data_IF_329640862736
#
_entry.id   IF_329640862736
#
_cell.length_a   1.000
_cell.length_b   1.000
_cell.length_c   1.000
_cell.angle_alpha   90.00
_cell.angle_beta   90.00
_cell.angle_gamma   90.00
#
_symmetry.space_group_name_H-M   'P 1'
#
loop_
_entity.id
_entity.type
_entity.pdbx_description
1 polymer ?
#
# COMPACT_ATOMS: atom_id res chain seq x y z
N UNK A 1 -41.84 63.38 10.34
CA UNK A 1 -40.26 63.31 10.23
C UNK A 1 -40.32 62.14 11.67
N UNK A 2 -41.31 61.76 12.90
CA UNK A 2 -40.87 61.15 13.58
C UNK A 2 -41.70 59.62 13.46
N UNK A 3 -42.52 59.18 12.90
CA UNK A 3 -42.97 58.39 12.12
C UNK A 3 -41.45 57.50 10.87
N UNK A 4 -41.33 58.26 10.47
CA UNK A 4 -40.28 57.67 9.03
C UNK A 4 -38.73 57.15 10.19
N UNK A 5 -38.83 57.85 11.08
CA UNK A 5 -37.78 57.46 12.27
C UNK A 5 -38.30 56.35 12.86
N UNK A 6 -39.08 56.00 13.37
CA UNK A 6 -39.61 54.78 14.03
C UNK A 6 -39.58 53.34 13.59
N UNK A 7 -39.95 53.74 11.85
CA UNK A 7 -39.94 52.63 10.57
C UNK A 7 -38.84 52.40 10.70
N UNK A 8 -37.98 53.38 10.23
CA UNK A 8 -36.24 53.20 9.96
C UNK A 8 -35.85 52.09 11.78
N UNK A 9 -36.14 52.03 12.62
CA UNK A 9 -35.68 51.71 13.17
C UNK A 9 -36.37 50.03 13.59
N UNK A 10 -37.30 50.53 13.36
CA UNK A 10 -37.97 49.13 13.73
C UNK A 10 -37.94 47.61 12.33
N UNK A 11 -37.17 48.36 11.12
CA UNK A 11 -36.60 47.63 10.10
C UNK A 11 -35.44 47.28 9.98
N UNK A 12 -34.51 48.49 11.03
CA UNK A 12 -33.27 48.18 11.80
C UNK A 12 -33.21 46.67 12.78
N UNK A 13 -34.70 46.71 13.63
CA UNK A 13 -34.63 45.24 14.69
C UNK A 13 -35.20 44.87 13.71
N UNK A 14 -35.66 44.41 12.69
CA UNK A 14 -36.45 43.30 11.58
C UNK A 14 -34.77 42.51 10.99
N UNK A 15 -33.84 42.90 11.51
CA UNK A 15 -32.61 41.98 10.90
C UNK A 15 -32.67 40.80 10.86
N UNK A 16 -32.76 39.82 9.53
CA UNK A 16 -32.84 38.52 9.96
C UNK A 16 -32.21 37.87 10.96
N UNK A 17 -32.57 37.45 12.28
CA UNK A 17 -32.17 36.70 13.63
C UNK A 17 -31.26 35.59 12.45
N UNK A 18 -30.08 35.52 11.88
CA UNK A 18 -29.39 34.85 10.83
C UNK A 18 -29.68 33.38 11.99
N UNK A 19 -30.79 32.44 11.75
CA UNK A 19 -30.75 31.54 12.15
C UNK A 19 -29.78 30.68 12.16
N UNK A 20 -29.07 30.24 13.17
CA UNK A 20 -28.54 29.36 13.26
C UNK A 20 -28.84 28.20 12.96
N UNK A 21 -29.48 27.98 11.93
CA UNK A 21 -29.76 26.83 10.99
C UNK A 21 -28.04 25.89 10.49
N UNK A 22 -28.25 24.92 11.53
CA UNK A 22 -27.31 23.85 11.16
C UNK A 22 -27.11 23.63 9.85
N UNK A 23 -26.19 24.25 9.03
CA UNK A 23 -25.64 23.92 7.70
C UNK A 23 -26.02 22.63 7.18
N UNK A 24 -26.44 22.12 6.84
CA UNK A 24 -27.34 21.19 6.12
C UNK A 24 -26.04 20.59 5.32
N UNK A 25 -25.02 21.48 4.65
CA UNK A 25 -24.38 20.65 3.88
C UNK A 25 -23.02 20.68 5.00
N UNK A 26 -22.80 20.13 6.18
CA UNK A 26 -21.37 20.42 6.89
C UNK A 26 -20.37 19.14 6.11
N UNK A 27 -19.02 19.45 6.20
CA UNK A 27 -18.22 18.68 5.82
C UNK A 27 -18.47 17.01 6.30
N UNK A 28 -18.59 15.77 5.82
CA UNK A 28 -18.79 14.25 6.56
C UNK A 28 -16.84 14.37 6.68
N UNK A 29 -16.92 14.10 8.52
CA UNK A 29 -15.96 13.78 9.45
C UNK A 29 -15.30 12.39 8.47
N UNK A 30 -14.11 12.54 8.21
CA UNK A 30 -13.43 11.56 7.61
C UNK A 30 -13.69 11.27 5.99
N UNK A 31 -13.07 10.77 5.04
CA UNK A 31 -13.14 10.40 3.63
C UNK A 31 -14.04 9.11 3.54
N UNK A 32 -15.05 9.61 2.99
CA UNK A 32 -15.87 8.43 2.27
C UNK A 32 -15.48 7.25 1.43
N UNK A 33 -14.32 7.61 0.85
CA UNK A 33 -13.08 7.24 -0.23
C UNK A 33 -12.74 5.52 0.58
N UNK A 34 -12.35 5.94 2.29
CA UNK A 34 -12.10 5.04 2.62
C UNK A 34 -13.11 4.31 3.64
N UNK A 35 -14.39 4.16 3.31
CA UNK A 35 -15.60 3.53 3.73
C UNK A 35 -15.47 2.09 3.28
N UNK A 36 -15.60 0.83 3.51
CA UNK A 36 -16.28 0.52 4.81
C UNK A 36 -14.44 0.18 5.60
N UNK A 37 -14.61 0.77 7.00
CA UNK A 37 -13.24 1.08 7.74
C UNK A 37 -13.51 -0.62 8.16
N UNK A 38 -13.16 -1.74 7.33
CA UNK A 38 -12.70 -2.57 7.89
C UNK A 38 -11.40 -3.25 8.24
N UNK A 39 -11.32 -4.72 9.45
CA UNK A 39 -9.44 -5.33 9.11
C UNK A 39 -9.48 -5.89 8.31
N UNK A 40 -8.43 -5.57 7.52
CA UNK A 40 -7.76 -6.79 6.49
C UNK A 40 -8.04 -7.84 6.99
N UNK A 41 -8.37 -8.54 5.75
CA UNK A 41 -8.48 -10.14 5.70
C UNK A 41 -7.10 -10.76 6.16
N UNK A 42 -6.11 -10.27 5.28
CA UNK A 42 -4.80 -10.49 5.63
C UNK A 42 -3.56 -9.68 5.81
N UNK A 43 -2.52 -10.05 6.05
CA UNK A 43 -1.46 -9.15 6.58
C UNK A 43 -0.77 -8.68 5.28
N UNK A 44 -1.10 -8.33 4.04
CA UNK A 44 -0.27 -7.99 2.93
C UNK A 44 -2.01 -8.02 2.25
N UNK A 45 -1.75 -6.68 1.19
CA UNK A 45 -2.59 -6.74 -0.42
C UNK A 45 -2.52 -7.14 -0.94
N UNK A 46 -3.45 -6.80 -2.02
CA UNK A 46 -3.38 -8.09 -3.69
C UNK A 46 -3.22 -7.11 -3.97
N UNK A 47 -1.97 -7.43 -5.24
CA UNK A 47 -1.79 -6.91 -6.27
C UNK A 47 -2.69 -6.95 -7.43
N UNK A 48 -3.27 -5.67 -8.09
CA UNK A 48 -4.22 -5.76 -9.02
C UNK A 48 -3.21 -5.26 -10.04
N UNK A 49 -3.68 -5.55 -11.43
CA UNK A 49 -2.63 -5.83 -12.69
C UNK A 49 -3.21 -4.29 -13.02
N UNK A 50 -3.19 -3.24 -13.35
CA UNK A 50 -2.35 -1.64 -13.91
C UNK A 50 -1.81 -1.80 -14.87
N UNK A 51 -2.92 -1.44 -16.43
CA UNK A 51 -2.25 -1.28 -17.79
C UNK A 51 -1.33 -1.80 -17.91
N UNK A 52 -1.24 -2.88 -19.05
CA UNK A 52 -0.10 -3.79 -19.25
C UNK A 52 0.93 -3.29 -20.43
N UNK A 53 -0.05 -2.37 -20.60
CA UNK A 53 0.66 -1.49 -22.26
C UNK A 53 2.39 -0.65 -21.23
N UNK A 54 3.51 -1.89 -22.09
CA UNK A 54 4.88 -1.30 -21.89
C UNK A 54 5.43 -2.61 -22.80
N UNK A 55 6.64 -1.95 -23.79
CA UNK A 55 7.25 -2.52 -24.79
C UNK A 55 8.52 -3.63 -24.09
N UNK A 56 8.22 -3.54 -22.46
CA UNK A 56 9.01 -4.74 -22.13
C UNK A 56 8.20 -5.83 -20.96
N UNK A 57 8.70 -6.42 -21.00
CA UNK A 57 8.25 -7.83 -20.37
C UNK A 57 8.81 -7.58 -18.63
N UNK A 58 8.05 -7.19 -17.67
CA UNK A 58 8.55 -7.36 -16.42
C UNK A 58 7.42 -7.44 -15.69
N UNK A 59 8.01 -8.02 -14.43
CA UNK A 59 6.85 -8.22 -13.14
C UNK A 59 6.35 -6.67 -12.75
N UNK A 60 5.49 -6.62 -12.38
CA UNK A 60 4.71 -5.03 -11.97
C UNK A 60 5.06 -4.83 -10.66
N UNK A 61 5.39 -5.49 -10.08
CA UNK A 61 5.08 -5.56 -8.70
C UNK A 61 6.47 -6.46 -7.76
N UNK A 62 6.80 -6.10 -6.60
CA UNK A 62 7.86 -6.42 -5.90
C UNK A 62 7.40 -6.56 -4.12
N UNK A 63 8.20 -7.59 -3.15
CA UNK A 63 7.69 -7.61 -2.18
C UNK A 63 8.88 -7.27 -1.23
N UNK A 64 9.06 -6.50 0.01
CA UNK A 64 9.80 -6.57 0.96
C UNK A 64 9.30 -6.14 2.18
N UNK A 65 9.76 -6.02 3.36
CA UNK A 65 9.80 -5.94 4.76
C UNK A 65 10.02 -4.87 5.44
N UNK A 66 9.33 -3.90 5.67
CA UNK A 66 9.96 -2.67 6.35
C UNK A 66 10.42 -2.54 7.55
N UNK A 67 12.08 -2.31 7.01
CA UNK A 67 12.65 -2.77 8.41
C UNK A 67 12.70 -1.44 9.36
N UNK A 68 13.21 -0.04 8.73
CA UNK A 68 13.58 1.29 9.63
C UNK A 68 13.53 2.20 8.79
N UNK A 69 13.19 3.38 9.26
CA UNK A 69 14.04 4.50 8.75
C UNK A 69 14.93 4.84 9.24
N UNK A 70 15.51 6.03 8.18
CA UNK A 70 16.81 6.67 8.31
C UNK A 70 16.93 7.93 7.92
N UNK A 71 17.93 8.61 7.78
CA UNK A 71 17.91 10.33 7.31
C UNK A 71 19.15 9.54 6.11
N UNK A 72 18.94 10.67 5.01
CA UNK A 72 20.15 10.45 3.92
C UNK A 72 20.19 11.87 3.22
N UNK A 73 21.66 11.89 2.87
CA UNK A 73 21.59 13.19 2.18
C UNK A 73 21.69 13.33 0.43
N UNK A 74 21.33 13.60 0.00
CA UNK A 74 20.64 13.98 -1.25
C UNK A 74 20.54 15.29 -1.83
N UNK A 75 21.72 15.03 -3.51
CA UNK A 75 22.21 16.47 -4.24
C UNK A 75 20.09 16.69 -5.08
N UNK A 76 20.15 17.57 -4.60
CA UNK A 76 18.56 18.10 -5.30
C UNK A 76 18.89 18.21 -7.08
N UNK A 77 18.67 17.55 -7.91
CA UNK A 77 18.99 17.23 -9.17
C UNK A 77 17.58 18.00 -9.75
N UNK A 78 16.70 18.60 -9.45
CA UNK A 78 15.65 19.80 -9.61
C UNK A 78 15.96 20.72 -10.21
N UNK A 79 16.03 21.31 -11.68
CA UNK A 79 16.12 22.69 -12.35
C UNK A 79 15.27 23.38 -11.49
N UNK A 80 14.10 23.29 -11.28
CA UNK A 80 13.27 24.24 -10.78
C UNK A 80 13.01 24.37 -9.27
N UNK A 81 13.90 23.25 -8.70
CA UNK A 81 13.72 23.79 -7.20
C UNK A 81 14.33 24.53 -6.93
N UNK A 82 14.15 25.38 -5.38
CA UNK A 82 14.55 26.24 -4.86
C UNK A 82 15.83 25.34 -4.31
N UNK A 83 16.11 24.72 -3.69
CA UNK A 83 17.74 23.68 -3.61
C UNK A 83 18.02 23.20 -4.40
N UNK A 84 18.30 23.52 -5.86
CA UNK A 84 18.19 22.91 -6.85
C UNK A 84 20.40 22.74 -7.00
N UNK A 85 21.25 21.73 -7.09
CA UNK A 85 22.36 21.82 -6.80
C UNK A 85 22.81 21.33 -5.04
N UNK A 86 22.04 21.69 -4.35
CA UNK A 86 22.32 21.89 -3.07
C UNK A 86 22.13 20.47 -2.01
N UNK A 87 22.83 20.04 -1.28
CA UNK A 87 22.68 18.87 -0.57
C UNK A 87 21.50 18.45 0.71
N UNK A 88 20.65 18.14 0.32
CA UNK A 88 19.47 18.24 0.76
C UNK A 88 19.05 16.91 1.84
N UNK A 89 18.88 17.05 3.26
CA UNK A 89 18.72 15.97 4.25
C UNK A 89 17.26 15.25 3.78
N UNK A 90 17.06 14.15 4.37
CA UNK A 90 15.60 13.33 3.60
C UNK A 90 15.90 12.42 4.71
N UNK A 91 14.18 11.77 4.95
CA UNK A 91 14.09 11.21 5.76
C UNK A 91 14.14 10.00 4.51
N UNK A 92 14.23 8.73 4.68
CA UNK A 92 14.15 7.86 3.64
C UNK A 92 13.47 5.88 4.80
N UNK A 93 12.78 5.07 4.12
CA UNK A 93 12.75 4.12 4.65
C UNK A 93 13.36 3.16 3.89
N UNK A 94 13.68 2.00 5.09
CA UNK A 94 14.76 1.21 4.30
C UNK A 94 13.69 -0.25 4.57
N UNK A 95 13.68 -0.74 3.20
CA UNK A 95 13.32 -2.05 2.75
C UNK A 95 13.94 -3.03 3.25
N UNK A 96 13.86 -3.85 3.82
CA UNK A 96 14.17 -5.65 3.77
C UNK A 96 13.91 -5.86 2.31
N UNK A 97 14.77 -7.01 1.21
CA UNK A 97 14.44 -7.57 0.19
C UNK A 97 14.87 -8.15 -0.02
N UNK A 98 15.05 -9.55 0.60
CA UNK A 98 15.50 -10.91 0.12
C UNK A 98 14.48 -11.33 -1.58
N UNK A 99 15.32 -12.45 -2.33
CA UNK A 99 14.64 -12.45 -3.71
C UNK A 99 13.44 -13.31 -3.08
N UNK A 100 12.54 -12.83 -4.04
CA UNK A 100 11.05 -14.01 -4.23
C UNK A 100 11.13 -15.06 -4.91
N UNK A 101 11.06 -16.13 -4.63
CA UNK A 101 10.75 -17.35 -5.86
C UNK A 101 9.59 -17.60 -6.37
N UNK A 102 9.82 -17.81 -7.33
CA UNK A 102 8.53 -18.36 -8.33
C UNK A 102 8.13 -19.30 -7.99
N UNK A 103 7.10 -19.98 -7.76
CA UNK A 103 6.81 -21.04 -7.42
C UNK A 103 5.82 -21.73 -8.35
N UNK A 104 4.86 -20.59 -8.96
CA UNK A 104 4.13 -21.42 -10.00
C UNK A 104 3.59 -19.95 -10.95
N UNK A 105 3.15 -20.65 -12.09
CA UNK A 105 1.86 -19.53 -12.79
C UNK A 105 0.42 -19.73 -12.86
N UNK A 106 0.19 -18.57 -12.83
CA UNK A 106 -1.78 -18.39 -12.73
C UNK A 106 -1.89 -17.96 -13.78
N UNK A 107 -3.35 -18.67 -14.59
CA UNK A 107 -3.71 -18.52 -15.72
C UNK A 107 -5.00 -17.85 -15.67
N UNK A 108 -5.41 -16.79 -16.20
CA UNK A 108 -6.91 -15.98 -16.13
C UNK A 108 -7.50 -15.52 -17.21
N UNK A 109 -8.56 -16.02 -17.49
CA UNK A 109 -8.99 -15.39 -18.99
C UNK A 109 -10.51 -14.20 -18.47
N UNK A 110 -10.52 -13.42 -19.64
CA UNK A 110 -11.68 -12.62 -19.46
C UNK A 110 -12.77 -13.18 -19.49
N UNK A 111 -13.90 -13.03 -18.75
CA UNK A 111 -15.26 -13.87 -18.84
C UNK A 111 -16.31 -12.39 -18.29
N UNK A 112 -16.79 -11.84 -19.40
CA UNK A 112 -17.84 -11.03 -18.98
C UNK A 112 -17.12 -9.51 -18.62
N UNK A 113 -16.28 -9.02 -18.54
CA UNK A 113 -15.37 -8.41 -18.11
C UNK A 113 -14.43 -8.65 -16.76
N UNK A 114 -14.68 -9.64 -16.21
CA UNK A 114 -14.43 -9.97 -14.66
C UNK A 114 -13.14 -10.87 -15.27
N UNK A 115 -11.85 -11.11 -14.65
CA UNK A 115 -10.77 -11.98 -14.85
C UNK A 115 -11.55 -13.10 -14.16
N UNK A 116 -10.96 -14.28 -14.55
CA UNK A 116 -11.53 -15.74 -13.64
C UNK A 116 -10.31 -16.62 -14.17
N UNK A 117 -10.06 -17.29 -13.00
CA UNK A 117 -8.85 -18.31 -13.08
C UNK A 117 -9.20 -19.50 -13.89
N UNK A 118 -8.59 -19.78 -15.02
CA UNK A 118 -8.59 -21.10 -15.34
C UNK A 118 -7.97 -22.10 -14.86
N UNK A 119 -6.46 -22.09 -14.81
CA UNK A 119 -5.31 -22.55 -13.91
C UNK A 119 -4.54 -21.69 -13.74
N UNK A 120 -3.95 -23.25 -12.71
CA UNK A 120 -2.34 -23.07 -12.08
C UNK A 120 -1.92 -24.08 -12.37
N UNK A 121 -0.39 -23.31 -12.98
CA UNK A 121 0.63 -24.17 -12.61
C UNK A 121 1.75 -24.45 -11.79
N UNK A 122 2.22 -25.03 -11.04
CA UNK A 122 3.09 -25.13 -10.25
C UNK A 122 4.28 -26.29 -10.37
N UNK A 123 5.67 -25.47 -9.92
CA UNK A 123 6.65 -26.24 -10.35
C UNK A 123 6.63 -27.86 -9.39
N UNK A 124 7.83 -28.37 -9.91
CA UNK A 124 7.78 -29.84 -9.80
C UNK A 124 8.26 -29.45 -8.57
N UNK A 125 9.50 -29.46 -7.96
CA UNK A 125 10.44 -29.32 -7.11
C UNK A 125 9.61 -27.89 -5.68
N UNK A 126 9.01 -27.67 -4.87
CA UNK A 126 9.00 -26.66 -4.11
C UNK A 126 9.75 -26.44 -3.29
N UNK A 127 9.63 -25.15 -2.56
CA UNK A 127 10.89 -25.65 -1.63
C UNK A 127 10.37 -25.70 -0.01
N UNK A 128 10.83 -26.49 0.46
CA UNK A 128 10.45 -26.86 1.57
C UNK A 128 9.74 -26.28 2.72
N UNK A 129 10.27 -24.95 2.57
CA UNK A 129 9.58 -23.81 3.70
C UNK A 129 8.12 -23.28 3.38
N UNK A 130 7.89 -24.15 2.04
CA UNK A 130 6.07 -23.59 2.00
C UNK A 130 5.51 -24.54 1.92
N UNK A 131 5.88 -25.43 2.69
CA UNK A 131 5.16 -26.59 3.67
C UNK A 131 4.39 -25.99 4.79
N UNK A 132 5.14 -25.19 5.28
CA UNK A 132 4.03 -23.97 6.77
C UNK A 132 2.95 -23.10 6.14
N UNK A 133 2.66 -23.13 4.73
CA UNK A 133 1.49 -22.74 4.41
C UNK A 133 0.84 -23.43 3.67
N UNK A 134 1.26 -24.32 2.75
CA UNK A 134 0.23 -24.94 1.56
C UNK A 134 0.79 -26.32 1.53
N UNK A 135 -0.23 -27.09 1.12
CA UNK A 135 -0.10 -28.55 1.36
C UNK A 135 0.88 -29.08 0.21
N UNK A 136 2.06 -29.55 0.27
CA UNK A 136 2.55 -29.92 -0.63
C UNK A 136 2.42 -31.23 -1.17
N UNK A 137 1.98 -31.84 -2.39
CA UNK A 137 1.68 -32.98 -2.62
C UNK A 137 2.72 -34.00 -2.74
N UNK A 138 2.94 -34.79 -2.57
CA UNK A 138 3.83 -36.19 -2.20
C UNK A 138 4.23 -36.20 -3.92
N UNK A 139 2.98 -36.17 -4.77
CA UNK A 139 3.53 -36.12 -6.24
C UNK A 139 3.11 -35.12 -7.14
N UNK A 140 4.54 -34.52 -7.78
CA UNK A 140 3.95 -33.46 -8.64
C UNK A 140 3.07 -33.49 -9.64
N UNK A 141 2.26 -32.88 -9.81
CA UNK A 141 1.51 -32.81 -11.31
C UNK A 141 1.46 -31.49 -11.68
N UNK A 142 2.23 -31.51 -13.17
CA UNK A 142 2.97 -30.76 -14.02
C UNK A 142 1.52 -30.55 -14.91
N UNK A 143 0.66 -29.77 -14.89
CA UNK A 143 -0.28 -29.71 -15.91
C UNK A 143 0.36 -28.56 -16.94
N UNK A 144 1.94 -28.77 -17.55
CA UNK A 144 1.89 -27.99 -18.72
C UNK A 144 1.43 -27.73 -20.13
N UNK A 145 0.27 -29.44 -20.19
CA UNK A 145 -0.31 -29.06 -21.30
C UNK A 145 -1.83 -28.41 -21.39
N UNK A 146 -2.35 -27.59 -19.99
CA UNK A 146 -3.17 -26.88 -20.31
C UNK A 146 -2.72 -25.52 -20.50
N UNK A 147 -1.87 -24.70 -20.73
CA UNK A 147 -1.24 -23.76 -21.47
C UNK A 147 -1.09 -23.52 -23.14
N UNK A 148 -0.63 -24.51 -23.89
CA UNK A 148 -0.37 -24.88 -24.94
C UNK A 148 -1.52 -24.73 -25.83
N UNK A 149 -2.52 -25.04 -25.66
CA UNK A 149 -4.08 -25.01 -26.26
C UNK A 149 -5.06 -24.05 -25.79
N UNK A 150 -4.65 -23.28 -25.14
CA UNK A 150 -5.74 -22.18 -25.10
C UNK A 150 -5.49 -21.17 -24.31
N UNK A 151 -4.26 -20.52 -25.45
CA UNK A 151 -3.35 -18.96 -25.46
C UNK A 151 -4.26 -18.03 -25.94
N UNK A 152 -4.97 -18.35 -26.68
CA UNK A 152 -6.19 -17.19 -27.66
C UNK A 152 -6.81 -16.63 -26.25
N UNK A 153 -7.46 -17.67 -25.56
CA UNK A 153 -8.65 -17.61 -24.74
C UNK A 153 -7.93 -17.09 -23.06
N UNK A 154 -6.83 -16.78 -22.86
CA UNK A 154 -6.12 -15.77 -22.05
C UNK A 154 -5.98 -14.25 -21.72
N UNK A 155 -6.60 -13.82 -20.77
CA UNK A 155 -6.16 -12.35 -21.22
C UNK A 155 -5.37 -12.41 -20.12
N UNK A 156 -4.46 -12.76 -19.38
CA UNK A 156 -3.70 -12.55 -18.10
C UNK A 156 -2.86 -13.77 -17.62
N UNK A 157 -1.56 -13.70 -17.64
CA UNK A 157 -0.60 -14.62 -16.74
C UNK A 157 -0.21 -13.73 -16.03
N UNK A 158 0.26 -14.58 -14.48
CA UNK A 158 0.41 -14.12 -12.77
C UNK A 158 1.32 -14.89 -12.72
N UNK A 159 2.74 -14.47 -12.42
CA UNK A 159 3.31 -15.40 -11.19
C UNK A 159 2.66 -15.37 -9.46
N UNK A 160 3.20 -16.85 -9.52
CA UNK A 160 2.91 -16.92 -7.88
C UNK A 160 3.98 -17.20 -7.42
N UNK A 161 4.25 -15.91 -6.19
CA UNK A 161 5.67 -16.40 -5.57
C UNK A 161 5.39 -16.28 -4.28
N UNK A 162 6.88 -16.72 -3.54
CA UNK A 162 6.71 -17.03 -2.66
C UNK A 162 7.91 -16.14 -1.52
N UNK A 163 8.12 -14.92 -0.37
CA UNK A 163 8.78 -14.67 0.14
C UNK A 163 9.87 -15.82 0.62
N UNK A 164 11.14 -15.22 0.93
CA UNK A 164 11.89 -15.63 2.24
C UNK A 164 12.41 -14.93 3.19
N UNK A 165 11.54 -15.38 4.22
CA UNK A 165 11.45 -14.79 5.30
C UNK A 165 12.43 -14.97 6.22
N UNK A 166 13.38 -16.37 6.13
CA UNK A 166 14.59 -16.88 6.40
C UNK A 166 15.72 -16.04 6.38
N UNK A 167 15.80 -15.11 5.24
CA UNK A 167 17.29 -14.60 4.45
C UNK A 167 16.83 -13.41 5.24
N UNK A 168 15.60 -12.88 5.96
CA UNK A 168 15.51 -11.58 6.53
C UNK A 168 15.74 -11.55 7.28
N UNK A 169 16.42 -10.82 8.01
CA UNK A 169 16.78 -10.04 9.79
C UNK A 169 15.34 -10.05 10.80
N UNK A 170 13.84 -10.79 10.08
CA UNK A 170 12.64 -10.48 10.72
C UNK A 170 12.42 -11.91 12.33
N UNK A 171 13.03 -12.72 11.78
CA UNK A 171 12.86 -14.25 12.24
C UNK A 171 11.83 -14.79 12.37
N UNK A 172 11.16 -14.45 11.34
CA UNK A 172 9.70 -15.34 10.78
C UNK A 172 9.93 -15.91 9.66
N UNK A 173 9.49 -17.67 10.29
CA UNK A 173 9.97 -18.48 9.24
C UNK A 173 8.50 -18.91 8.35
N UNK A 174 7.28 -18.66 8.53
CA UNK A 174 6.51 -19.09 7.31
C UNK A 174 6.46 -18.03 6.50
N UNK A 175 6.27 -18.57 5.10
CA UNK A 175 6.52 -17.51 3.90
C UNK A 175 5.30 -16.85 3.40
N UNK A 176 4.98 -15.45 2.99
CA UNK A 176 3.89 -15.14 2.42
C UNK A 176 3.68 -15.57 0.81
N UNK A 177 2.61 -16.32 0.53
CA UNK A 177 2.09 -16.25 -1.20
C UNK A 177 1.54 -15.77 -1.59
N UNK A 178 1.49 -14.92 -2.87
CA UNK A 178 0.77 -14.11 -3.50
C UNK A 178 0.89 -13.91 -4.65
N UNK A 179 0.10 -13.40 -5.99
CA UNK A 179 0.24 -13.56 -7.56
C UNK A 179 0.96 -11.74 -7.65
N UNK A 180 1.56 -11.68 -8.44
CA UNK A 180 2.67 -10.59 -9.37
C UNK A 180 1.94 -10.88 -11.06
N UNK A 181 1.34 -9.74 -11.04
CA UNK A 181 0.82 -9.81 -12.31
C UNK A 181 2.52 -9.28 -13.26
N UNK A 182 2.48 -9.59 -14.60
CA UNK A 182 3.81 -9.34 -15.65
C UNK A 182 3.10 -8.15 -16.64
N UNK A 183 4.13 -7.31 -17.01
CA UNK A 183 3.85 -6.42 -18.61
C UNK A 183 3.42 -7.30 -19.70
N UNK A 184 3.44 -6.58 -20.47
CA UNK A 184 3.58 -7.19 -22.16
C UNK A 184 1.80 -8.24 -22.55
N UNK A 185 2.43 -8.59 -24.08
CA UNK A 185 1.33 -9.59 -24.08
C UNK A 185 1.23 -10.73 -23.72
N UNK A 186 0.17 -11.53 -23.72
CA UNK A 186 0.33 -12.87 -22.93
C UNK A 186 0.70 -13.71 -23.55
N UNK A 187 0.80 -14.17 -24.55
CA UNK A 187 2.50 -15.03 -25.12
C UNK A 187 3.70 -14.50 -24.09
N UNK A 188 4.23 -13.32 -24.28
CA UNK A 188 5.47 -13.04 -23.80
C UNK A 188 5.15 -12.93 -22.43
N UNK A 189 4.19 -12.52 -22.06
CA UNK A 189 3.98 -13.12 -20.23
C UNK A 189 4.01 -14.30 -20.24
N UNK A 190 4.01 -15.42 -20.74
CA UNK A 190 3.53 -16.98 -20.97
C UNK A 190 5.16 -17.40 -20.95
N UNK A 191 5.87 -17.01 -22.53
CA UNK A 191 7.44 -17.09 -22.66
C UNK A 191 7.83 -16.98 -21.23
N UNK A 192 8.08 -15.90 -20.52
CA UNK A 192 8.34 -15.36 -19.44
C UNK A 192 8.35 -15.91 -18.03
N UNK A 193 7.52 -16.26 -17.82
CA UNK A 193 6.64 -16.75 -17.10
C UNK A 193 7.05 -18.44 -16.74
N UNK A 194 7.35 -19.17 -17.54
CA UNK A 194 8.29 -20.28 -17.77
C UNK A 194 9.44 -20.35 -17.64
N UNK A 195 10.21 -19.07 -18.29
CA UNK A 195 11.30 -18.76 -18.06
C UNK A 195 11.83 -19.00 -16.60
N UNK A 196 11.14 -17.98 -15.97
CA UNK A 196 11.07 -17.58 -14.47
C UNK A 196 10.86 -18.68 -13.51
N UNK A 197 10.15 -19.89 -13.77
CA UNK A 197 9.39 -20.57 -13.45
C UNK A 197 10.71 -21.71 -12.28
N UNK A 198 10.56 -21.45 -11.18
CA UNK A 198 11.45 -22.47 -9.96
C UNK A 198 12.71 -20.90 -9.74
N UNK A 199 13.06 -19.78 -10.30
CA UNK A 199 14.15 -19.05 -10.31
C UNK A 199 13.60 -18.09 -9.14
N UNK A 200 14.53 -17.05 -8.07
CA UNK A 200 14.83 -16.26 -7.85
C UNK A 200 14.15 -14.86 -8.89
N UNK A 201 13.56 -13.99 -8.03
CA UNK A 201 13.47 -12.72 -8.85
C UNK A 201 13.83 -12.01 -8.00
N UNK A 202 14.73 -11.15 -8.46
CA UNK A 202 15.45 -9.96 -7.83
C UNK A 202 14.99 -8.70 -7.58
N UNK A 203 14.88 -7.44 -6.88
CA UNK A 203 14.18 -6.32 -6.58
C UNK A 203 14.76 -5.32 -8.16
N UNK A 204 15.64 -5.52 -8.44
CA UNK A 204 16.65 -5.10 -9.51
C UNK A 204 16.20 -5.59 -10.75
N UNK A 205 16.06 -6.60 -10.87
CA UNK A 205 15.27 -6.75 -12.14
C UNK A 205 13.56 -6.45 -12.44
N UNK A 206 13.14 -5.86 -11.24
CA UNK A 206 11.65 -5.43 -11.96
C UNK A 206 11.85 -3.80 -11.41
N UNK A 207 12.56 -3.15 -10.79
CA UNK A 207 12.60 -1.73 -10.81
C UNK A 207 13.86 -0.92 -10.89
N UNK A 208 13.95 -0.29 -11.36
CA UNK A 208 15.03 0.88 -12.02
C UNK A 208 15.72 1.84 -10.30
N UNK A 209 16.77 2.21 -10.18
CA UNK A 209 17.00 3.57 -9.46
C UNK A 209 16.19 4.58 -9.78
N UNK A 210 15.74 5.24 -8.98
CA UNK A 210 14.63 6.53 -9.37
C UNK A 210 13.86 6.39 -9.93
N UNK A 211 13.43 5.13 -10.05
CA UNK A 211 11.89 4.74 -10.35
C UNK A 211 10.91 5.11 -9.55
N UNK A 212 9.78 5.96 -9.97
CA UNK A 212 8.34 6.34 -8.76
C UNK A 212 7.79 4.81 -8.57
N UNK A 213 7.41 4.56 -7.53
CA UNK A 213 6.68 3.54 -7.12
C UNK A 213 5.78 3.61 -6.25
N UNK A 214 4.31 2.66 -6.78
CA UNK A 214 3.10 2.64 -5.56
C UNK A 214 2.73 1.75 -4.36
N UNK A 215 3.13 2.12 -3.23
CA UNK A 215 3.57 1.13 -2.07
C UNK A 215 2.13 1.15 -1.67
N UNK A 216 1.74 -0.23 -1.32
CA UNK A 216 0.91 -0.97 -0.59
C UNK A 216 0.62 -1.76 0.47
N UNK A 217 0.20 -1.64 1.42
CA UNK A 217 1.27 -2.16 2.83
C UNK A 217 -0.96 -2.30 3.94
N UNK A 218 -0.62 -2.87 4.49
CA UNK A 218 -1.57 -3.11 5.86
C UNK A 218 -1.39 -2.30 6.98
N UNK A 219 -1.92 -1.03 7.62
CA UNK A 219 -1.47 -0.22 8.54
C UNK A 219 -1.33 -1.03 9.59
N UNK A 220 -0.80 0.03 11.04
CA UNK A 220 -0.59 -0.25 11.90
C UNK A 220 -2.06 -0.53 12.42
N UNK A 221 -2.29 -1.80 13.31
CA UNK A 221 -3.28 -2.05 14.20
C UNK A 221 -3.81 -1.06 15.55
N UNK A 222 -5.18 -0.97 15.47
CA UNK A 222 -5.26 0.29 16.85
C UNK A 222 -6.30 -0.37 17.42
N UNK A 223 -6.86 -1.29 17.25
CA UNK A 223 -8.48 -2.45 17.79
C UNK A 223 -9.37 -1.43 17.46
N UNK A 224 -10.33 -1.39 18.57
CA UNK A 224 -11.67 -0.58 18.35
C UNK A 224 -10.99 0.48 19.11
N UNK A 225 -12.00 1.81 18.22
CA UNK A 225 -11.60 2.79 18.89
C UNK A 225 -12.65 3.52 18.84
N UNK A 226 -12.91 4.64 19.59
CA UNK A 226 -14.35 5.86 19.63
C UNK A 226 -14.44 6.68 18.58
N UNK A 227 -15.21 7.17 18.51
CA UNK A 227 -15.65 8.12 17.08
C UNK A 227 -14.33 9.08 16.76
N UNK A 228 -14.43 9.86 18.29
CA UNK A 228 -13.45 10.94 18.22
C UNK A 228 -12.10 10.24 17.53
N UNK A 229 -11.49 9.48 17.93
CA UNK A 229 -10.11 8.98 17.27
C UNK A 229 -10.26 8.97 16.21
N UNK A 230 -11.31 7.73 15.90
CA UNK A 230 -11.65 7.07 14.40
C UNK A 230 -11.64 7.94 13.48
N UNK A 231 -12.72 9.22 13.68
CA UNK A 231 -12.84 9.86 12.74
C UNK A 231 -12.50 11.51 12.86
N UNK A 232 -12.08 11.98 14.00
CA UNK A 232 -11.79 13.02 14.76
C UNK A 232 -12.86 14.00 14.85
N UNK A 233 -14.06 13.68 15.86
CA UNK A 233 -14.93 14.43 15.90
C UNK A 233 -14.83 15.64 17.06
N UNK A 234 -15.57 16.51 16.82
CA UNK A 234 -14.95 17.22 18.36
C UNK A 234 -15.71 16.93 19.44
N UNK A 235 -14.87 17.28 20.52
CA UNK A 235 -14.74 16.81 21.76
C UNK A 235 -16.84 17.77 22.36
N UNK A 236 -17.13 17.77 22.75
CA UNK A 236 -18.59 18.06 23.24
C UNK A 236 -17.94 19.34 24.21
N UNK A 237 -19.10 20.29 25.17
CA UNK A 237 -18.52 21.24 26.03
C UNK A 237 -18.71 20.24 27.56
N UNK A 238 -17.96 20.71 28.59
CA UNK A 238 -17.65 19.62 29.92
C UNK A 238 -18.90 19.60 30.40
N UNK A 239 -19.99 20.84 30.26
CA UNK A 239 -21.62 20.63 30.91
C UNK A 239 -22.69 19.96 29.56
N UNK A 240 -21.95 18.70 29.07
CA UNK A 240 -22.81 17.72 28.46
C UNK A 240 -23.13 16.21 29.04
N UNK A 241 -23.04 16.72 30.55
CA UNK A 241 -23.62 15.79 31.39
C UNK A 241 -23.14 13.96 31.08
N UNK A 242 -21.86 14.16 31.14
CA UNK A 242 -20.48 12.67 30.88
C UNK A 242 -20.86 12.59 29.64
N UNK A 243 -21.63 13.16 28.33
CA UNK A 243 -21.55 11.91 26.79
C UNK A 243 -20.46 13.50 26.12
N UNK A 244 -19.31 13.61 27.02
CA UNK A 244 -18.66 14.52 26.26
C UNK A 244 -17.61 13.69 24.96
N UNK A 245 -17.92 12.51 25.14
CA UNK A 245 -16.95 11.87 23.95
C UNK A 245 -17.98 11.20 23.22
N UNK A 246 -19.10 11.39 23.08
CA UNK A 246 -20.49 10.50 22.25
C UNK A 246 -20.82 10.99 20.77
N UNK A 247 -21.36 10.17 20.06
CA UNK A 247 -21.46 10.75 18.49
C UNK A 247 -22.83 11.70 19.36
N UNK A 248 -23.16 12.41 17.85
CA UNK A 248 -24.68 13.09 18.20
C UNK A 248 -25.87 12.25 18.15
N UNK A 249 -26.71 12.64 17.08
CA UNK A 249 -28.15 11.98 16.75
C UNK A 249 -27.16 11.55 15.26
N UNK A 250 -27.72 9.73 15.29
CA UNK A 250 -27.68 9.17 14.29
C UNK A 250 -28.36 9.24 13.26
N UNK A 251 -29.08 9.97 13.03
CA UNK A 251 -30.18 10.38 12.16
C UNK A 251 -31.69 10.87 12.32
N UNK A 252 -32.30 11.02 10.97
CA UNK A 252 -33.55 11.22 11.02
C UNK A 252 -34.65 10.14 11.67
N UNK A 253 -35.25 10.50 12.41
CA UNK A 253 -36.43 9.35 12.81
C UNK A 253 -37.11 8.28 10.92
N UNK A 254 -37.03 8.89 9.77
CA UNK A 254 -37.02 8.01 8.65
C UNK A 254 -35.81 8.31 8.55
N UNK A 255 -35.13 7.06 7.57
CA UNK A 255 -35.68 5.91 7.83
C UNK A 255 -35.84 4.83 8.86
N UNK A 256 -35.56 5.25 10.02
CA UNK A 256 -35.64 4.51 11.52
C UNK A 256 -34.42 3.51 11.57
N UNK A 257 -33.12 3.61 10.73
CA UNK A 257 -32.20 2.41 10.96
C UNK A 257 -31.05 4.03 10.36
N UNK A 258 -29.73 3.71 11.26
CA UNK A 258 -28.44 4.31 10.59
C UNK A 258 -27.89 3.86 9.47
N UNK A 259 -27.82 4.51 8.52
CA UNK A 259 -27.50 4.69 7.33
C UNK A 259 -26.02 4.03 7.69
N UNK A 260 -25.15 3.09 6.59
CA UNK A 260 -23.67 2.59 6.59
C UNK A 260 -23.10 3.87 5.98
N UNK A 261 -22.04 4.38 6.16
CA UNK A 261 -21.19 5.20 5.77
C UNK A 261 -21.85 6.84 5.49
N UNK A 262 -22.73 6.90 6.12
CA UNK A 262 -23.31 8.19 6.88
C UNK A 262 -22.56 9.15 7.85
N UNK A 263 -22.57 7.66 8.75
CA UNK A 263 -22.32 8.53 10.54
C UNK A 263 -21.23 7.57 10.91
N UNK A 264 -20.21 8.74 11.50
CA UNK A 264 -19.04 8.23 12.23
C UNK A 264 -19.44 7.23 13.28
N UNK A 265 -19.47 5.97 13.21
CA UNK A 265 -19.69 5.44 14.21
C UNK A 265 -18.02 4.49 14.86
N UNK A 266 -18.04 4.26 16.50
CA UNK A 266 -16.60 3.77 16.85
C UNK A 266 -16.82 1.81 15.97
N UNK A 267 -15.75 1.54 16.02
CA UNK A 267 -15.22 0.27 15.54
C UNK A 267 -13.89 -0.03 15.30
N UNK A 268 -13.29 -0.57 14.04
CA UNK A 268 -11.71 -0.70 14.26
C UNK A 268 -10.85 0.18 13.50
N UNK A 269 -9.93 0.38 14.02
CA UNK A 269 -8.94 1.44 13.74
C UNK A 269 -7.93 1.12 13.41
N UNK A 270 -7.03 1.44 11.66
CA UNK A 270 -5.81 0.78 11.73
C UNK A 270 -6.51 -0.50 11.01
N UNK A 271 -5.18 -1.31 10.72
CA UNK A 271 -5.22 -2.45 9.86
C UNK A 271 -5.77 -2.84 8.76
N UNK A 272 -5.94 -2.15 8.14
CA UNK A 272 -6.74 -1.61 7.15
C UNK A 272 -5.39 -1.02 5.69
N UNK A 273 -5.89 -2.10 4.57
CA UNK A 273 -5.07 -1.88 3.26
C UNK A 273 -4.82 -0.38 2.71
N UNK A 274 -3.85 0.36 2.77
CA UNK A 274 -3.50 1.86 2.23
C UNK A 274 -2.42 1.34 0.86
N UNK A 275 -3.06 2.80 0.28
CA UNK A 275 -1.86 2.76 -0.88
C UNK A 275 -1.45 3.96 -1.29
N UNK A 276 0.03 4.60 -0.91
CA UNK A 276 0.67 4.98 -1.11
C UNK A 276 1.36 5.62 -2.53
N UNK A 277 1.00 6.30 -3.50
CA UNK A 277 1.21 6.94 -4.80
C UNK A 277 2.79 7.41 -4.68
N UNK A 278 2.98 7.21 -5.89
CA UNK A 278 4.50 8.41 -6.63
C UNK A 278 5.34 7.86 -5.39
N UNK A 279 5.69 7.39 -4.64
CA UNK A 279 7.22 7.09 -3.79
C UNK A 279 8.41 6.77 -4.65
N UNK A 280 9.69 7.50 -4.22
CA UNK A 280 10.93 7.49 -5.62
C UNK A 280 11.30 6.13 -4.59
N UNK A 281 12.08 5.56 -5.58
CA UNK A 281 13.41 4.37 -5.11
C UNK A 281 14.88 5.40 -5.10
N UNK A 282 15.21 5.15 -4.16
CA UNK A 282 16.34 6.49 -4.09
C UNK A 282 18.06 5.46 -4.50
N UNK A 283 17.69 4.04 -3.71
CA UNK A 283 18.87 3.20 -4.02
C UNK A 283 18.58 1.71 -3.95
N UNK A 284 18.49 1.07 -4.63
CA UNK A 284 18.63 -0.62 -4.51
C UNK A 284 20.42 -1.04 -4.47
N UNK A 285 20.31 -2.11 -3.47
CA UNK A 285 21.37 -2.78 -3.32
C UNK A 285 21.23 -3.82 -2.71
N UNK A 286 22.12 -5.03 -2.71
CA UNK A 286 22.36 -6.07 -2.67
C UNK A 286 23.00 -6.24 -1.90
N UNK A 287 24.10 -5.72 -0.96
CA UNK A 287 24.98 -5.77 0.06
C UNK A 287 23.78 -5.30 1.47
N UNK A 288 24.04 -5.50 2.66
CA UNK A 288 23.51 -5.57 3.95
C UNK A 288 23.55 -4.08 4.11
N UNK A 289 22.41 -3.43 4.86
CA UNK A 289 22.37 -2.21 5.36
C UNK A 289 21.78 -1.93 6.83
N UNK A 290 22.49 -1.63 8.17
CA UNK A 290 22.11 -2.10 8.95
C UNK A 290 23.13 -0.92 9.71
N UNK A 291 22.50 -0.11 10.59
CA UNK A 291 23.22 0.44 11.45
C UNK A 291 23.60 -0.56 13.20
N UNK A 292 25.07 0.02 14.00
CA UNK A 292 25.59 -0.59 14.40
C UNK A 292 24.47 -0.75 15.58
N UNK A 293 24.62 -2.25 15.80
CA UNK A 293 23.24 -2.66 16.80
C UNK A 293 21.66 -2.98 15.82
N UNK A 294 21.80 -2.75 14.57
CA UNK A 294 20.59 -3.36 13.74
C UNK A 294 19.47 -2.15 14.05
N UNK A 295 18.48 -2.14 13.43
CA UNK A 295 17.18 -1.48 13.36
C UNK A 295 16.31 -1.97 14.61
N UNK A 296 15.79 -1.08 15.42
CA UNK A 296 14.78 -1.15 16.28
C UNK A 296 13.72 -1.91 16.19
N UNK A 297 13.67 -2.80 16.71
CA UNK A 297 12.51 -4.17 16.48
C UNK A 297 12.73 -4.49 15.58
N UNK A 298 13.75 -4.92 14.62
CA UNK A 298 13.81 -5.28 13.29
C UNK A 298 15.06 -6.54 13.23
N UNK A 299 15.96 -5.65 13.30
CA UNK A 299 17.25 -6.65 13.50
C UNK A 299 17.94 -6.05 12.08
N UNK A 300 19.07 -6.87 11.79
CA UNK A 300 19.68 -6.36 10.55
C UNK A 300 19.40 -6.69 9.59
N UNK A 301 19.68 -6.36 8.22
CA UNK A 301 19.13 -6.43 7.16
C UNK A 301 20.48 -7.37 6.53
N UNK A 302 20.61 -8.38 6.30
CA UNK A 302 21.50 -9.32 5.92
C UNK A 302 21.93 -9.04 4.27
N UNK A 303 20.75 -9.15 3.56
CA UNK A 303 20.91 -9.07 2.24
C UNK A 303 20.08 -8.26 1.46
N UNK A 304 20.30 -7.22 -0.08
CA UNK A 304 19.35 -6.92 -0.29
C UNK A 304 18.26 -6.30 0.35
N UNK A 305 18.43 -4.83 -0.14
CA UNK A 305 17.64 -3.30 0.23
C UNK A 305 17.02 -2.52 -0.46
N UNK A 306 15.86 -1.96 -0.08
CA UNK A 306 15.75 -0.81 -1.08
C UNK A 306 14.99 0.54 0.08
N UNK A 307 16.15 1.69 -0.67
CA UNK A 307 15.63 2.96 0.11
C UNK A 307 14.32 3.41 -0.55
N UNK A 308 13.79 4.21 0.36
CA UNK A 308 12.61 4.78 -0.39
C UNK A 308 12.18 6.31 0.16
N UNK A 309 12.32 7.26 -0.59
CA UNK A 309 12.25 8.33 0.12
C UNK A 309 10.55 8.75 0.73
N UNK A 310 11.20 9.32 2.22
CA UNK A 310 9.77 9.65 2.94
C UNK A 310 9.67 8.21 3.50
N UNK A 311 8.13 8.42 4.71
CA UNK A 311 7.69 7.40 5.32
C UNK A 311 7.07 6.56 4.39
N UNK A 312 6.68 5.14 4.70
CA UNK A 312 5.40 4.52 4.00
C UNK A 312 4.85 3.86 4.98
N UNK A 313 3.26 2.89 4.91
CA UNK A 313 2.72 2.78 5.45
C UNK A 313 2.75 1.33 6.31
N UNK A 314 2.30 0.94 7.37
CA UNK A 314 2.41 -0.31 7.98
C UNK A 314 3.67 -0.47 9.37
N UNK A 315 3.52 -0.92 10.41
CA UNK A 315 4.50 -0.81 11.17
C UNK A 315 6.20 -2.24 10.75
N UNK A 316 7.09 -1.70 11.14
CA UNK A 316 8.41 -2.31 11.07
C UNK A 316 7.73 -4.10 10.92
N UNK A 317 8.56 -5.12 10.51
CA UNK A 317 8.28 -6.50 9.78
C UNK A 317 7.40 -6.34 8.91
N UNK A 318 6.22 -5.76 8.41
CA UNK A 318 5.11 -5.60 7.78
C UNK A 318 5.73 -5.76 6.82
N UNK A 319 5.39 -7.12 5.90
CA UNK A 319 5.16 -7.25 4.59
C UNK A 319 4.43 -6.20 4.03
N UNK A 320 5.64 -5.48 2.55
CA UNK A 320 4.77 -4.21 1.83
C UNK A 320 4.88 -4.74 0.06
N UNK A 321 3.79 -4.48 -0.64
CA UNK A 321 4.05 -4.19 -1.76
C UNK A 321 4.73 -3.23 -2.49
N UNK A 322 5.50 -3.55 -3.87
CA UNK A 322 5.99 -2.44 -4.10
C UNK A 322 5.38 -2.74 -5.27
N UNK A 323 4.56 -2.10 -6.55
CA UNK A 323 4.69 -1.94 -7.64
C UNK A 323 4.68 -0.73 -8.79
N UNK A 324 4.82 -0.96 -9.61
CA UNK A 324 4.82 0.63 -10.91
C UNK A 324 3.91 1.38 -10.71
N UNK A 325 4.68 2.91 -10.85
CA UNK A 325 3.75 3.66 -10.23
C UNK A 325 2.24 3.96 -11.24
N UNK A 326 1.08 3.96 -11.00
CA UNK A 326 -0.16 3.90 -11.48
C UNK A 326 -0.68 5.00 -12.43
N UNK A 327 -0.06 6.14 -11.66
CA UNK A 327 -0.09 7.79 -11.93
C UNK A 327 1.06 8.52 -11.95
N UNK A 328 2.13 8.01 -12.58
CA UNK A 328 3.47 8.99 -13.30
C UNK A 328 4.17 7.92 -14.54
N UNK A 329 4.06 8.60 -15.27
CA UNK A 329 4.72 8.78 -16.90
C UNK A 329 6.20 9.09 -16.93
N UNK A 330 6.79 9.48 -16.08
CA UNK A 330 7.97 10.02 -16.11
C UNK A 330 8.95 9.20 -16.82
N UNK A 331 10.01 9.18 -17.09
CA UNK A 331 11.38 8.38 -16.90
C UNK A 331 11.78 8.71 -15.44
N UNK A 332 12.61 7.97 -15.11
CA UNK A 332 13.37 7.80 -13.91
C UNK A 332 14.67 8.23 -13.52
N UNK A 333 14.49 9.54 -12.85
CA UNK A 333 15.29 10.37 -12.54
C UNK A 333 16.49 10.06 -11.71
N UNK A 334 17.81 10.34 -12.41
CA UNK A 334 19.03 10.22 -11.10
C UNK A 334 18.87 11.02 -10.22
N UNK A 335 19.21 9.82 -8.84
CA UNK A 335 19.34 10.45 -7.53
C UNK A 335 20.68 10.53 -7.26
N UNK A 336 21.53 11.35 -6.72
CA UNK A 336 22.78 11.86 -6.46
C UNK A 336 22.72 11.50 -5.02
N UNK A 337 22.52 10.17 -4.33
CA UNK A 337 22.72 9.78 -2.93
C UNK A 337 24.36 10.23 -2.63
N UNK A 338 24.62 10.93 -1.83
CA UNK A 338 25.88 11.56 -0.87
C UNK A 338 26.42 10.42 0.23
N UNK A 339 25.34 10.51 1.30
CA UNK A 339 25.47 10.08 2.50
C UNK A 339 23.80 9.44 3.05
N UNK A 340 24.48 8.20 3.73
CA UNK A 340 23.35 7.34 4.65
C UNK A 340 23.79 7.24 5.96
N UNK A 341 22.58 8.02 7.16
CA UNK A 341 23.19 7.78 8.00
C UNK A 341 23.12 6.04 8.87
N UNK A 342 24.06 5.21 8.88
CA UNK A 342 23.99 4.30 9.75
C UNK A 342 24.27 4.55 11.31
N UNK A 343 24.02 5.39 12.02
CA UNK A 343 23.79 5.64 13.55
C UNK A 343 22.80 4.99 14.20
N UNK A 344 23.07 4.49 15.31
CA UNK A 344 22.30 3.75 16.34
C UNK A 344 21.19 4.90 16.20
N UNK A 345 19.86 4.33 16.33
CA UNK A 345 18.84 4.94 16.54
C UNK A 345 18.14 4.80 18.19
N UNK A 346 19.49 4.38 18.87
CA UNK A 346 19.17 4.15 20.12
C UNK A 346 19.76 5.63 21.00
#
# INVERSE_FOLDING_TARGET
LVFTFLLKVLAEAAAPVKSFMAKDHKPVKGSRAFWPRKRAARMYPVVRPMQTGGEHIKPLAFAGYKAGMTQISVTDTRKQSATSGREVIRAATVIDCPPLVVCGIKLYRSDNGSLVSEGTIWQEKLPNVLSRKLHIPKKPHMKKELAGKNLDRLAEVRLIVSTQPGESGIGKKTPEVFEIPVSGDVEKQWAYALEKLGKELMPAEVFAQGEMVDIKAVTKGKGYAGVIKRFGLKIRSRKSGGKMRHLGTMGPVTPSRVLPGKIAQAGQLGFQTRTEFNKRILKIGDDGISPKGGFVSYGQVPKGYMLIQGSIPGPKKRLIILRKAARWSGKPQHVDLKYVSLEPQQ
#
